data_IF_011398240884
#
_entry.id   IF_011398240884
#
_cell.length_a   1.000
_cell.length_b   1.000
_cell.length_c   1.000
_cell.angle_alpha   90.00
_cell.angle_beta   90.00
_cell.angle_gamma   90.00
#
_symmetry.space_group_name_H-M   'P 1'
#
loop_
_entity.id
_entity.type
_entity.pdbx_description
1 polymer ?
#
# COMPACT_ATOMS: atom_id res chain seq x y z
N UNK A 1 34.02 18.61 28.91
CA UNK A 1 32.72 18.66 29.78
C UNK A 1 32.09 19.52 28.36
N UNK A 2 30.77 18.59 27.75
CA UNK A 2 30.39 19.21 26.54
C UNK A 2 29.96 20.16 26.99
N UNK A 3 29.97 21.65 26.65
CA UNK A 3 28.99 23.10 26.66
C UNK A 3 27.31 22.13 26.29
N UNK A 4 26.85 22.73 27.04
CA UNK A 4 24.90 22.52 27.27
C UNK A 4 24.18 22.91 25.58
N UNK A 5 25.24 24.08 25.29
CA UNK A 5 24.94 24.68 24.00
C UNK A 5 24.76 23.83 22.87
N UNK A 6 25.19 22.74 22.65
CA UNK A 6 24.93 22.38 21.15
C UNK A 6 23.09 21.12 21.51
N UNK A 7 22.75 21.45 22.60
CA UNK A 7 21.83 20.49 23.01
C UNK A 7 20.61 21.26 22.00
N UNK A 8 20.67 22.70 22.09
CA UNK A 8 19.51 23.64 22.07
C UNK A 8 19.85 23.57 20.25
N UNK A 9 21.13 23.49 19.49
CA UNK A 9 21.15 23.24 18.10
C UNK A 9 20.39 22.08 17.69
N UNK A 10 21.34 21.01 18.13
CA UNK A 10 20.46 19.57 17.92
C UNK A 10 19.20 19.66 17.80
N UNK A 11 18.32 20.23 18.83
CA UNK A 11 16.96 20.13 18.78
C UNK A 11 16.39 21.12 17.47
N UNK A 12 17.20 22.14 17.41
CA UNK A 12 16.79 22.53 16.19
C UNK A 12 16.68 22.11 14.98
N UNK A 13 17.61 20.98 14.71
CA UNK A 13 17.59 20.51 13.80
C UNK A 13 16.66 19.25 13.74
N UNK A 14 16.38 18.42 14.73
CA UNK A 14 15.76 17.01 14.80
C UNK A 14 14.12 17.41 14.89
N UNK A 15 13.78 18.73 15.40
CA UNK A 15 12.29 18.53 16.13
C UNK A 15 11.55 18.69 14.98
N UNK A 16 11.91 19.49 13.65
CA UNK A 16 11.39 19.49 12.75
C UNK A 16 11.37 18.52 11.98
N UNK A 17 12.51 17.39 11.89
CA UNK A 17 12.63 16.41 11.16
C UNK A 17 11.19 15.17 11.61
N UNK A 18 11.34 15.18 13.03
CA UNK A 18 10.45 14.65 13.82
C UNK A 18 9.34 15.08 14.35
N UNK A 19 8.83 16.12 13.67
CA UNK A 19 7.49 17.07 13.29
C UNK A 19 6.77 16.48 12.02
N UNK A 20 7.75 16.68 11.13
CA UNK A 20 7.64 16.38 9.75
C UNK A 20 7.34 14.62 9.31
N UNK A 21 8.21 13.84 9.81
CA UNK A 21 7.80 12.49 10.27
C UNK A 21 6.91 11.90 11.13
N UNK A 22 6.56 12.60 12.22
CA UNK A 22 5.07 12.27 12.79
C UNK A 22 3.55 12.74 11.95
N UNK A 23 4.21 14.40 10.99
CA UNK A 23 3.00 14.46 10.68
C UNK A 23 2.49 13.03 8.94
N UNK A 24 3.45 12.72 8.71
CA UNK A 24 3.33 11.22 7.81
C UNK A 24 2.77 10.09 8.24
N UNK A 25 2.61 10.01 9.91
CA UNK A 25 2.38 8.92 10.19
C UNK A 25 3.69 7.96 10.79
N UNK A 26 4.44 8.58 10.70
CA UNK A 26 5.93 7.72 11.01
C UNK A 26 5.66 7.12 12.10
N UNK A 27 4.90 7.52 13.99
CA UNK A 27 4.93 7.01 14.57
C UNK A 27 3.54 6.25 15.17
N UNK A 28 2.45 6.20 14.02
CA UNK A 28 1.78 5.26 14.20
C UNK A 28 1.93 3.49 14.23
N UNK A 29 1.07 2.96 14.81
CA UNK A 29 1.50 1.46 15.00
C UNK A 29 0.68 1.08 13.96
N UNK A 30 1.54 -0.35 13.32
CA UNK A 30 0.27 -1.29 12.76
C UNK A 30 -0.54 -2.58 13.25
N UNK A 31 -1.34 -2.46 13.32
CA UNK A 31 -2.33 -3.39 14.09
C UNK A 31 -2.57 -4.53 12.75
N UNK A 32 -2.35 -5.26 13.45
CA UNK A 32 -2.18 -6.95 13.20
C UNK A 32 -3.35 -7.39 12.85
N UNK A 33 -4.33 -8.22 12.21
CA UNK A 33 -5.70 -8.61 12.53
C UNK A 33 -5.68 -10.21 11.57
N UNK A 34 -6.54 -11.10 11.95
CA UNK A 34 -7.10 -11.99 11.14
C UNK A 34 -8.71 -11.41 10.85
N UNK A 35 -9.14 -12.09 9.43
CA UNK A 35 -10.74 -12.39 9.39
C UNK A 35 -10.91 -12.24 7.78
N UNK A 36 -12.10 -12.29 7.58
CA UNK A 36 -12.45 -12.69 6.80
C UNK A 36 -12.30 -11.11 5.83
N UNK A 37 -12.53 -11.20 4.01
CA UNK A 37 -12.08 -10.08 3.37
C UNK A 37 -12.63 -10.51 1.90
N UNK A 38 -12.85 -8.89 0.99
CA UNK A 38 -13.39 -9.22 -0.07
C UNK A 38 -15.66 -9.59 -0.22
N UNK A 39 -16.09 -10.07 -1.41
CA UNK A 39 -15.20 -10.02 -2.13
C UNK A 39 -15.14 -8.36 -3.32
N UNK A 40 -14.12 -8.74 -3.49
CA UNK A 40 -13.50 -7.46 -4.76
C UNK A 40 -13.84 -7.41 -6.10
N UNK A 41 -14.34 -6.58 -6.80
CA UNK A 41 -14.60 -6.49 -8.50
C UNK A 41 -13.57 -5.12 -8.30
N UNK A 42 -12.08 -4.93 -9.16
CA UNK A 42 -11.41 -3.75 -9.30
C UNK A 42 -11.30 -3.99 -11.20
N UNK A 43 -10.80 -2.67 -11.44
CA UNK A 43 -10.27 -2.35 -12.81
C UNK A 43 -8.81 -1.55 -12.49
N UNK A 44 -8.24 -2.23 -13.29
CA UNK A 44 -6.74 -2.29 -13.27
C UNK A 44 -5.68 -2.18 -14.83
N UNK A 45 -4.57 -2.05 -14.75
CA UNK A 45 -3.49 -2.26 -15.73
C UNK A 45 -2.67 -3.60 -14.99
N UNK A 46 -1.91 -4.29 -15.73
CA UNK A 46 -0.83 -5.09 -15.17
C UNK A 46 0.42 -4.10 -14.96
N UNK A 47 0.85 -4.43 -14.34
CA UNK A 47 2.21 -3.34 -14.11
C UNK A 47 3.69 -4.54 -14.24
N UNK A 48 4.34 -4.44 -15.09
CA UNK A 48 5.60 -4.86 -14.59
C UNK A 48 6.77 -3.58 -14.92
N UNK A 49 7.61 -4.19 -13.39
CA UNK A 49 9.03 -3.37 -13.05
C UNK A 49 8.86 -3.01 -11.63
N UNK A 50 9.77 -1.99 -11.55
CA UNK A 50 10.32 -1.51 -10.18
C UNK A 50 8.48 -0.78 -9.48
N UNK A 51 8.28 -1.46 -8.19
CA UNK A 51 6.85 -1.34 -7.64
C UNK A 51 7.01 0.91 -7.22
N UNK A 52 8.27 1.50 -7.33
CA UNK A 52 8.16 2.65 -7.10
C UNK A 52 7.13 3.75 -8.28
N UNK A 53 7.03 2.50 -9.41
CA UNK A 53 6.08 3.21 -10.60
C UNK A 53 5.11 2.81 -10.49
N UNK A 54 4.17 2.41 -9.55
CA UNK A 54 2.68 1.84 -9.02
C UNK A 54 2.18 3.22 -9.56
N UNK A 55 2.40 4.16 -8.49
CA UNK A 55 2.23 5.33 -8.37
C UNK A 55 1.72 6.23 -10.46
N UNK A 56 2.81 6.31 -11.13
CA UNK A 56 2.46 6.38 -12.31
C UNK A 56 1.75 5.56 -13.21
N UNK A 57 1.33 4.09 -13.01
CA UNK A 57 0.71 2.82 -13.49
C UNK A 57 -1.39 3.41 -12.67
N UNK A 58 -0.96 3.88 -11.82
CA UNK A 58 -2.14 4.12 -10.78
C UNK A 58 -3.08 5.51 -11.20
N UNK A 59 -1.78 6.28 -11.52
CA UNK A 59 -2.66 7.49 -12.15
C UNK A 59 -3.50 6.77 -13.81
N UNK A 60 -2.53 6.66 -14.64
CA UNK A 60 -3.14 5.88 -15.62
C UNK A 60 -4.52 4.92 -15.74
N UNK A 61 -4.91 4.11 -14.73
CA UNK A 61 -6.21 3.69 -14.47
C UNK A 61 -6.95 4.68 -13.85
N UNK A 62 -6.51 5.45 -13.08
CA UNK A 62 -7.82 6.70 -13.11
C UNK A 62 -8.18 7.43 -14.21
N UNK A 63 -7.62 7.56 -14.82
CA UNK A 63 -7.69 8.58 -16.08
C UNK A 63 -8.66 8.03 -17.11
N UNK A 64 -8.45 6.54 -17.13
CA UNK A 64 -9.21 5.91 -18.19
C UNK A 64 -10.23 5.21 -17.88
N UNK A 65 -10.68 5.12 -16.13
CA UNK A 65 -12.12 5.24 -15.34
C UNK A 65 -12.55 5.86 -15.99
N UNK A 66 -12.25 7.39 -15.38
CA UNK A 66 -13.06 8.99 -15.58
C UNK A 66 -13.25 8.87 -16.67
N UNK A 67 -12.39 8.82 -18.02
CA UNK A 67 -13.00 8.69 -19.32
C UNK A 67 -14.31 7.63 -19.79
N UNK A 68 -14.01 6.84 -18.82
CA UNK A 68 -15.58 5.56 -19.23
C UNK A 68 -16.56 6.25 -18.47
N UNK A 69 -16.74 7.59 -17.27
CA UNK A 69 -17.71 7.89 -16.66
C UNK A 69 -17.70 6.88 -15.21
N UNK A 70 -16.66 5.98 -15.15
CA UNK A 70 -16.53 5.18 -13.62
C UNK A 70 -16.63 5.73 -12.92
N UNK A 71 -16.51 6.15 -11.38
CA UNK A 71 -16.16 6.63 -10.12
C UNK A 71 -15.06 5.57 -9.92
N UNK A 72 -14.24 5.60 -10.15
CA UNK A 72 -12.88 5.07 -8.46
C UNK A 72 -12.66 4.91 -7.54
N UNK A 73 -13.20 3.59 -6.70
CA UNK A 73 -13.11 3.49 -5.44
C UNK A 73 -12.13 3.87 -4.47
N UNK A 74 -11.42 2.73 -3.66
CA UNK A 74 -9.97 2.82 -3.10
C UNK A 74 -9.14 1.89 -4.27
N UNK A 75 -7.59 2.46 -3.72
CA UNK A 75 -6.60 2.35 -4.53
C UNK A 75 -6.37 0.68 -4.09
N UNK A 76 -6.07 -0.23 -5.35
CA UNK A 76 -5.64 -1.35 -5.21
C UNK A 76 -4.48 -1.66 -5.93
N UNK A 77 -3.53 -2.44 -5.13
CA UNK A 77 -2.48 -3.54 -5.81
C UNK A 77 -2.40 -5.05 -5.26
N UNK A 78 -2.50 -5.45 -6.72
CA UNK A 78 -2.11 -6.97 -5.93
C UNK A 78 -0.50 -7.30 -6.49
N UNK A 79 0.13 -7.57 -5.27
CA UNK A 79 1.35 -7.51 -5.81
C UNK A 79 1.56 -9.39 -5.71
N UNK A 80 2.75 -9.89 -6.81
CA UNK A 80 2.22 -11.51 -7.13
C UNK A 80 3.92 -11.63 -6.73
N UNK A 81 4.68 -11.03 -6.47
CA UNK A 81 6.19 -11.29 -6.33
C UNK A 81 6.76 -10.35 -5.15
N UNK A 82 7.35 -11.12 -4.68
CA UNK A 82 8.38 -10.80 -3.45
C UNK A 82 9.40 -9.94 -3.73
N UNK A 83 9.89 -8.49 -3.50
CA UNK A 83 10.84 -7.55 -3.74
C UNK A 83 12.26 -7.66 -2.93
N UNK A 84 11.90 -9.10 -2.06
CA UNK A 84 13.08 -9.51 -1.49
C UNK A 84 14.15 -10.84 -2.48
N UNK A 85 13.23 -11.49 -3.01
CA UNK A 85 13.13 -12.35 -3.96
C UNK A 85 13.48 -12.43 -5.42
N UNK A 86 12.58 -11.51 -5.65
CA UNK A 86 12.80 -11.50 -7.70
C UNK A 86 12.77 -9.88 -7.34
N UNK A 87 13.79 -9.66 -8.89
CA UNK A 87 14.50 -8.50 -9.10
C UNK A 87 13.98 -7.71 -9.65
N UNK A 88 14.36 -6.41 -9.46
CA UNK A 88 13.31 -5.11 -9.01
C UNK A 88 12.73 -4.72 -10.69
N UNK A 89 13.01 -4.96 -11.42
CA UNK A 89 13.00 -4.84 -13.06
C UNK A 89 11.92 -5.70 -13.38
N UNK A 90 11.57 -7.06 -12.36
CA UNK A 90 10.83 -7.93 -13.10
C UNK A 90 9.39 -8.46 -12.21
N UNK A 91 9.12 -7.38 -11.42
CA UNK A 91 8.24 -7.64 -10.17
C UNK A 91 7.42 -6.92 -10.96
N UNK A 92 5.97 -8.28 -10.95
CA UNK A 92 4.42 -7.76 -11.79
C UNK A 92 3.39 -7.53 -9.82
N UNK A 93 2.31 -6.42 -10.48
CA UNK A 93 1.26 -6.62 -10.35
C UNK A 93 0.21 -6.11 -11.22
N UNK A 94 -0.74 -6.06 -10.41
CA UNK A 94 -2.20 -5.29 -10.86
C UNK A 94 -2.17 -4.32 -9.76
N UNK A 95 -2.12 -3.00 -10.32
CA UNK A 95 -2.42 -1.84 -10.22
C UNK A 95 -3.57 -1.16 -10.53
N UNK A 96 -4.72 -0.58 -9.70
CA UNK A 96 -5.35 0.29 -10.00
C UNK A 96 -7.03 0.81 -8.62
N UNK A 97 -8.49 0.56 -9.11
CA UNK A 97 -8.83 0.88 -8.62
C UNK A 97 -10.13 -0.29 -8.10
N UNK A 98 -10.91 -0.55 -6.92
CA UNK A 98 -12.27 -1.11 -6.50
C UNK A 98 -13.18 -0.46 -7.66
N UNK A 99 -14.26 -0.82 -8.06
CA UNK A 99 -15.23 -0.42 -8.84
C UNK A 99 -16.43 -1.12 -7.96
N UNK A 100 -17.31 -0.64 -8.79
CA UNK A 100 -19.17 -1.01 -7.71
C UNK A 100 -19.26 -2.31 -8.75
N UNK A 101 -19.77 -3.53 -8.09
CA UNK A 101 -20.33 -4.98 -8.89
C UNK A 101 -21.20 -4.47 -9.76
N UNK A 102 -21.21 -4.96 -10.88
CA UNK A 102 -21.80 -4.34 -12.55
C UNK A 102 -20.85 -3.62 -13.18
N UNK A 103 -20.28 -2.94 -12.90
CA UNK A 103 -19.23 -2.15 -13.92
C UNK A 103 -19.07 -2.55 -14.83
N UNK A 104 -19.09 -1.57 -16.04
CA UNK A 104 -18.81 -2.54 -17.44
C UNK A 104 -17.45 -1.72 -17.26
N UNK A 105 -16.37 -2.19 -17.28
CA UNK A 105 -15.38 -2.13 -17.95
C UNK A 105 -14.96 -2.33 -19.54
N UNK A 106 -14.56 -1.49 -19.79
CA UNK A 106 -13.95 -1.21 -21.65
C UNK A 106 -12.53 -1.07 -21.66
N UNK A 107 -12.02 -1.79 -22.61
CA UNK A 107 -10.27 -1.60 -23.30
C UNK A 107 -10.35 -0.64 -23.12
N UNK A 108 -8.72 -0.16 -22.53
CA UNK A 108 -7.85 -1.18 -22.51
C UNK A 108 -7.60 -1.55 -20.86
N UNK A 109 -8.80 -1.61 -19.94
CA UNK A 109 -8.60 -1.58 -18.83
C UNK A 109 -9.25 -3.08 -18.82
N UNK A 110 -8.18 -3.84 -17.68
CA UNK A 110 -8.91 -5.14 -17.40
C UNK A 110 -9.58 -4.69 -16.41
N UNK A 111 -10.17 -6.32 -15.80
CA UNK A 111 -11.19 -6.46 -14.71
C UNK A 111 -10.33 -7.61 -13.80
N UNK A 112 -10.66 -7.42 -12.87
CA UNK A 112 -10.08 -8.21 -11.73
C UNK A 112 -11.24 -8.90 -10.70
N UNK A 113 -11.37 -9.83 -10.11
CA UNK A 113 -11.94 -10.18 -9.06
C UNK A 113 -11.43 -10.95 -8.26
N UNK A 114 -11.65 -10.91 -6.86
CA UNK A 114 -11.26 -11.40 -5.47
C UNK A 114 -12.33 -12.14 -4.49
N UNK A 115 -12.62 -13.30 -4.66
CA UNK A 115 -13.42 -13.87 -3.96
C UNK A 115 -13.39 -13.86 -2.67
N UNK A 116 -14.11 -13.67 -1.98
CA UNK A 116 -14.46 -13.68 0.34
C UNK A 116 -13.39 -14.59 0.34
N UNK A 117 -12.59 -14.25 1.25
CA UNK A 117 -11.43 -15.23 1.87
C UNK A 117 -11.39 -14.67 3.59
N UNK A 118 -10.78 -15.72 4.21
CA UNK A 118 -9.38 -15.99 5.43
C UNK A 118 -8.25 -15.01 5.06
N UNK A 119 -8.12 -13.81 5.54
CA UNK A 119 -6.57 -13.13 5.38
C UNK A 119 -5.87 -12.90 6.62
N UNK A 120 -4.48 -12.45 6.89
CA UNK A 120 -3.80 -11.69 8.01
C UNK A 120 -3.81 -10.46 7.04
N UNK A 121 -4.14 -9.99 8.19
CA UNK A 121 -4.08 -8.29 7.69
C UNK A 121 -3.34 -7.20 8.36
N UNK A 122 -2.12 -6.22 8.03
CA UNK A 122 -1.88 -5.35 8.48
C UNK A 122 -2.13 -4.06 8.28
N UNK A 123 -2.84 -3.19 9.24
CA UNK A 123 -3.54 -1.76 9.01
C UNK A 123 -2.95 -0.75 9.71
N UNK A 124 -2.35 0.30 8.88
CA UNK A 124 -1.81 0.99 9.39
C UNK A 124 -2.22 2.70 8.90
N UNK A 125 -2.31 3.67 9.87
CA UNK A 125 -2.31 5.33 8.95
C UNK A 125 -1.45 5.89 8.67
N UNK A 126 -0.79 6.29 7.60
CA UNK A 126 0.56 6.68 7.35
C UNK A 126 0.47 7.26 5.92
N UNK A 127 1.01 8.01 5.47
CA UNK A 127 1.15 8.65 4.57
C UNK A 127 2.00 7.66 3.40
N UNK A 128 1.73 7.14 2.02
CA UNK A 128 1.76 6.37 1.18
C UNK A 128 2.93 5.87 0.90
N UNK A 129 4.07 7.05 1.21
CA UNK A 129 5.54 6.62 1.25
C UNK A 129 5.98 5.32 1.98
N UNK A 130 5.21 5.72 2.94
CA UNK A 130 5.97 4.90 4.47
C UNK A 130 5.09 3.56 4.79
N UNK A 131 3.42 3.88 4.59
CA UNK A 131 2.38 3.06 4.84
C UNK A 131 3.28 1.04 4.84
N UNK A 132 4.02 1.06 2.65
CA UNK A 132 3.77 -0.19 3.07
C UNK A 132 5.25 -1.12 3.70
N UNK A 133 6.29 -0.11 3.52
CA UNK A 133 7.60 -0.26 4.00
C UNK A 133 6.89 -0.99 5.70
N UNK A 134 6.27 0.01 6.68
CA UNK A 134 5.80 -0.47 7.75
C UNK A 134 5.25 -1.36 8.15
N UNK A 135 4.23 -1.55 6.87
CA UNK A 135 3.02 -3.07 7.04
C UNK A 135 4.00 -3.84 7.13
N UNK A 136 4.22 -4.11 6.05
CA UNK A 136 5.43 -5.40 5.29
C UNK A 136 6.07 -5.48 6.55
N UNK A 137 6.99 -4.83 7.19
CA UNK A 137 7.76 -4.95 8.28
C UNK A 137 7.12 -5.74 9.55
N UNK A 138 6.04 -5.10 9.55
CA UNK A 138 5.21 -5.47 11.08
C UNK A 138 4.69 -7.22 10.49
N UNK A 139 3.80 -6.76 9.83
CA UNK A 139 3.77 -8.45 9.25
C UNK A 139 4.66 -9.38 9.14
N UNK A 140 6.19 -9.02 8.27
CA UNK A 140 6.78 -10.00 8.25
C UNK A 140 7.39 -10.76 9.69
N UNK A 141 7.70 -9.09 10.83
CA UNK A 141 8.07 -9.73 12.50
C UNK A 141 6.76 -10.36 12.78
N UNK A 142 5.54 -10.38 12.71
CA UNK A 142 4.89 -11.28 13.48
C UNK A 142 4.85 -12.45 13.13
N UNK A 143 4.48 -12.73 11.58
CA UNK A 143 4.92 -14.06 10.99
C UNK A 143 6.24 -14.93 11.31
N UNK A 144 7.30 -13.94 11.67
CA UNK A 144 8.11 -14.38 11.90
C UNK A 144 8.39 -15.67 13.01
N UNK A 145 7.56 -14.85 14.28
CA UNK A 145 7.40 -15.83 15.59
C UNK A 145 6.45 -17.38 15.45
N UNK A 146 6.01 -17.36 14.12
CA UNK A 146 5.28 -18.41 13.88
C UNK A 146 6.05 -19.56 13.11
N UNK A 147 7.43 -19.03 12.84
CA UNK A 147 8.15 -20.10 11.27
C UNK A 147 7.65 -19.55 10.16
N UNK A 148 6.64 -18.61 9.63
CA UNK A 148 5.64 -18.58 8.24
C UNK A 148 6.84 -17.04 8.18
N UNK A 149 6.61 -17.04 6.70
CA UNK A 149 6.53 -15.66 5.62
C UNK A 149 5.82 -14.93 5.53
N UNK A 150 6.20 -14.18 4.53
CA UNK A 150 4.96 -13.46 3.64
C UNK A 150 4.57 -14.17 2.38
N UNK A 151 3.45 -13.86 2.69
CA UNK A 151 2.49 -15.37 1.33
C UNK A 151 2.20 -13.85 0.01
N UNK A 152 2.65 -14.77 -0.93
CA UNK A 152 1.93 -13.45 -2.28
C UNK A 152 1.18 -14.52 -2.87
N UNK A 153 -0.17 -14.16 -3.87
CA UNK A 153 -0.19 -12.49 -4.01
C UNK A 153 -0.78 -11.60 -2.35
N UNK A 154 -0.01 -10.61 -2.27
CA UNK A 154 -0.55 -9.61 -1.43
C UNK A 154 -1.44 -8.34 -1.71
N UNK A 155 -2.27 -8.16 -1.34
CA UNK A 155 -3.46 -7.29 -2.00
C UNK A 155 -3.41 -6.32 -1.16
N UNK A 156 -2.64 -4.88 -1.15
CA UNK A 156 -2.58 -3.37 -0.70
C UNK A 156 -3.85 -2.46 -0.98
N UNK A 157 -4.86 -2.23 -0.08
CA UNK A 157 -5.96 -1.57 -0.38
C UNK A 157 -5.37 0.23 0.00
N UNK A 158 -5.42 1.12 -0.49
CA UNK A 158 -5.14 2.51 0.46
C UNK A 158 -6.45 3.45 -0.15
N UNK A 159 -6.68 3.57 1.34
CA UNK A 159 -7.51 4.60 1.22
C UNK A 159 -7.34 6.31 1.36
N UNK A 160 -6.41 6.75 0.37
CA UNK A 160 -5.74 8.22 0.12
C UNK A 160 -5.92 9.02 -0.93
N UNK A 161 -6.78 10.02 -1.12
CA UNK A 161 -6.40 10.58 -2.61
C UNK A 161 -4.61 10.05 -3.33
N UNK A 162 -4.42 10.33 -5.25
CA UNK A 162 -3.47 9.99 -5.59
C UNK A 162 -2.08 10.27 -4.99
N UNK A 163 -2.16 11.41 -4.07
CA UNK A 163 -1.23 12.12 -3.71
C UNK A 163 -0.12 11.49 -2.46
N UNK A 164 0.80 10.60 -3.07
CA UNK A 164 1.85 10.18 -1.51
C UNK A 164 2.07 10.49 -0.62
N UNK A 165 2.28 11.94 -0.34
CA UNK A 165 2.53 12.77 0.55
C UNK A 165 1.58 12.68 1.77
N UNK A 166 0.07 12.22 1.20
CA UNK A 166 -0.98 12.24 2.19
C UNK A 166 -1.11 11.48 3.14
N UNK A 167 -1.55 11.65 4.03
CA UNK A 167 -1.99 10.35 5.24
C UNK A 167 -3.18 9.84 4.84
N UNK A 168 -3.30 8.44 4.19
CA UNK A 168 -4.31 7.65 4.55
C UNK A 168 -4.41 6.34 5.32
N UNK A 169 -4.95 5.55 4.24
CA UNK A 169 -5.13 4.08 5.58
C UNK A 169 -4.79 3.14 4.67
N UNK A 170 -3.94 2.19 5.06
CA UNK A 170 -3.33 0.90 4.03
C UNK A 170 -3.81 -0.27 4.59
N UNK A 171 -3.92 -1.24 3.99
CA UNK A 171 -4.51 -1.93 4.65
C UNK A 171 -3.74 -3.03 3.43
N UNK A 172 -2.83 -4.15 3.94
CA UNK A 172 -1.95 -5.60 3.12
C UNK A 172 -2.74 -6.23 3.88
N UNK A 173 -3.26 -7.44 2.77
CA UNK A 173 -3.89 -8.78 3.18
C UNK A 173 -2.90 -9.45 2.33
N UNK A 174 -2.80 -10.96 3.18
CA UNK A 174 -1.86 -12.09 2.76
C UNK A 174 -3.32 -13.18 2.77
N UNK A 175 -3.61 -14.33 2.00
CA UNK A 175 -3.79 -15.65 2.65
C UNK A 175 -3.47 -16.31 3.55
N UNK A 176 -4.18 -16.52 4.32
CA UNK A 176 -3.83 -17.43 5.40
C UNK A 176 -3.53 -18.47 4.46
#
# INVERSE_FOLDING_TARGET
MLNKTWLPILLAFILPLLLVYGWWGGFNSVQIEQGERGPYTYAYFEHSGKLAKLPDTQQKVWQALNAQGITPGQSINVLFDDPRRVASGSLRAHTGYLIKPGETIRAPLLRGEIAKRQVLMGRVQAAALLAPGKTYQALYDYLKTQNRDIAMPAVELYDSPLEVTRVGVLTVEMKQ
#
